data_IF_850572452786
#
_entry.id   IF_850572452786
#
_cell.length_a   1.000
_cell.length_b   1.000
_cell.length_c   1.000
_cell.angle_alpha   90.00
_cell.angle_beta   90.00
_cell.angle_gamma   90.00
#
_symmetry.space_group_name_H-M   'P 1'
#
loop_
_entity.id
_entity.type
_entity.pdbx_description
1 polymer ?
#
# COMPACT_ATOMS: atom_id res chain seq x y z
N UNK A 1 2.68 -11.55 -4.49
CA UNK A 1 1.17 -11.11 -4.37
C UNK A 1 0.90 -10.11 -4.80
N UNK A 2 0.83 -9.31 -5.49
CA UNK A 2 0.03 -8.34 -6.55
C UNK A 2 -0.37 -8.95 -8.40
N UNK A 3 0.95 -9.48 -8.29
CA UNK A 3 0.94 -10.29 -9.33
C UNK A 3 -0.15 -11.33 -9.67
N UNK A 4 -0.28 -12.37 -8.67
CA UNK A 4 -1.13 -12.91 -8.38
C UNK A 4 -2.73 -12.87 -8.32
N UNK A 5 -2.76 -11.58 -7.60
CA UNK A 5 -4.24 -11.18 -7.30
C UNK A 5 -4.60 -10.94 -8.16
N UNK A 6 -3.87 -9.98 -9.96
CA UNK A 6 -4.25 -9.40 -11.24
C UNK A 6 -4.45 -10.94 -12.34
N UNK A 7 -3.87 -11.98 -12.32
CA UNK A 7 -3.29 -12.74 -13.45
C UNK A 7 -4.50 -13.25 -13.81
N UNK A 8 -5.24 -13.84 -12.44
CA UNK A 8 -6.40 -14.48 -13.10
C UNK A 8 -7.91 -13.81 -12.81
N UNK A 9 -7.85 -12.76 -12.40
CA UNK A 9 -9.09 -11.85 -11.46
C UNK A 9 -9.62 -10.86 -12.99
N UNK A 10 -8.43 -9.94 -13.30
CA UNK A 10 -8.59 -8.49 -14.05
C UNK A 10 -8.13 -9.42 -15.70
N UNK A 11 -8.75 -8.60 -16.83
CA UNK A 11 -8.61 -8.40 -17.79
C UNK A 11 -7.83 -7.01 -18.15
N UNK A 12 -7.12 -6.13 -17.24
CA UNK A 12 -7.11 -4.60 -17.50
C UNK A 12 -6.43 -4.11 -16.38
N UNK A 13 -5.94 -4.57 -15.35
CA UNK A 13 -5.24 -4.36 -14.22
C UNK A 13 -3.84 -5.37 -14.47
N UNK A 14 -2.74 -4.53 -14.11
CA UNK A 14 -1.22 -5.31 -14.59
C UNK A 14 -0.26 -4.63 -12.94
N UNK A 15 0.27 -4.95 -12.96
CA UNK A 15 1.83 -4.78 -11.88
C UNK A 15 3.10 -4.27 -12.84
N UNK A 16 2.83 -3.24 -12.26
CA UNK A 16 4.43 -2.20 -12.50
C UNK A 16 5.38 -2.89 -11.47
N UNK A 17 6.74 -3.43 -11.48
CA UNK A 17 7.21 -3.43 -10.47
C UNK A 17 8.58 -2.57 -10.69
N UNK A 18 8.69 -1.42 -11.68
CA UNK A 18 9.63 -0.21 -11.59
C UNK A 18 9.93 0.26 -9.90
N UNK A 19 9.00 0.75 -9.28
CA UNK A 19 8.97 1.59 -8.13
C UNK A 19 9.82 0.78 -6.99
N UNK A 20 9.21 -0.33 -6.89
CA UNK A 20 9.62 -1.12 -6.49
C UNK A 20 10.87 -1.83 -6.28
N UNK A 21 11.58 -2.13 -7.41
CA UNK A 21 12.92 -2.30 -7.53
C UNK A 21 13.54 -1.54 -7.54
N UNK A 22 13.14 -0.32 -7.53
CA UNK A 22 14.18 1.18 -7.38
C UNK A 22 15.28 0.87 -5.74
N UNK A 23 16.15 1.24 -5.65
CA UNK A 23 17.28 0.67 -4.38
C UNK A 23 16.89 2.13 -3.35
N UNK A 24 16.43 3.39 -3.95
CA UNK A 24 15.69 3.85 -2.81
C UNK A 24 14.40 4.50 -3.16
N UNK A 25 13.62 5.44 -2.29
CA UNK A 25 12.37 5.96 -2.33
C UNK A 25 11.98 6.86 -3.35
N UNK A 26 11.02 6.81 -3.90
CA UNK A 26 10.96 7.36 -5.37
C UNK A 26 9.62 8.26 -4.74
N UNK A 27 9.12 9.72 -5.10
CA UNK A 27 8.17 10.16 -4.43
C UNK A 27 6.92 10.32 -5.74
N UNK A 28 5.65 10.11 -5.18
CA UNK A 28 4.81 9.39 -6.39
C UNK A 28 4.74 10.68 -7.26
N UNK A 29 4.88 11.89 -7.19
CA UNK A 29 5.18 12.87 -8.53
C UNK A 29 6.19 11.84 -9.67
N UNK A 30 7.00 11.15 -9.15
CA UNK A 30 8.39 11.43 -10.07
C UNK A 30 7.76 9.47 -10.80
N UNK A 31 6.65 8.65 -9.89
CA UNK A 31 6.19 7.44 -10.32
C UNK A 31 5.18 8.08 -11.52
N UNK A 32 4.42 8.81 -11.60
CA UNK A 32 3.65 9.74 -12.80
C UNK A 32 4.18 10.03 -13.74
N UNK A 33 5.14 10.90 -13.65
CA UNK A 33 6.21 10.83 -14.52
C UNK A 33 6.78 10.30 -15.30
N UNK A 34 7.23 9.14 -14.79
CA UNK A 34 7.52 7.37 -15.21
C UNK A 34 6.68 7.14 -15.86
N UNK A 35 5.04 6.84 -15.27
CA UNK A 35 4.38 5.95 -16.38
C UNK A 35 3.53 7.04 -17.74
N UNK A 36 4.20 8.62 -17.57
CA UNK A 36 3.36 9.25 -18.90
C UNK A 36 4.40 8.95 -19.73
N UNK A 37 6.05 9.25 -19.17
CA UNK A 37 7.19 9.10 -20.04
C UNK A 37 6.69 8.08 -20.72
N UNK A 38 6.52 6.87 -20.36
CA UNK A 38 6.43 5.15 -21.27
C UNK A 38 5.19 5.06 -22.02
N UNK A 39 3.99 5.47 -21.14
CA UNK A 39 3.36 5.59 -22.24
C UNK A 39 2.89 6.52 -23.52
N UNK A 40 3.34 7.99 -22.73
CA UNK A 40 3.03 8.51 -24.13
C UNK A 40 4.25 8.74 -25.16
N UNK A 41 5.37 9.04 -24.45
CA UNK A 41 6.42 9.37 -25.68
C UNK A 41 7.41 7.97 -25.87
N UNK A 42 7.43 7.15 -25.10
CA UNK A 42 8.29 5.63 -25.75
C UNK A 42 6.81 5.11 -26.84
N UNK A 43 5.85 4.76 -25.98
CA UNK A 43 5.05 3.97 -26.90
C UNK A 43 4.19 4.89 -27.50
N UNK A 44 4.25 6.03 -27.82
CA UNK A 44 3.24 6.88 -28.35
C UNK A 44 1.30 7.48 -28.18
N UNK A 45 1.45 6.94 -27.19
CA UNK A 45 0.31 6.92 -27.20
C UNK A 45 -0.40 5.74 -27.01
N UNK A 46 -1.55 5.28 -26.61
CA UNK A 46 -2.67 4.14 -26.54
C UNK A 46 -3.16 4.35 -28.22
N UNK A 47 -3.17 2.94 -28.88
CA UNK A 47 -3.69 2.67 -30.04
C UNK A 47 -5.52 2.77 -30.09
N UNK A 48 -5.92 3.15 -31.13
CA UNK A 48 -7.48 3.34 -30.89
C UNK A 48 -7.66 2.30 -32.07
N UNK A 49 -9.14 2.06 -31.94
CA UNK A 49 -9.77 1.21 -33.10
C UNK A 49 -9.56 1.96 -34.57
N UNK A 50 -9.32 3.02 -34.70
CA UNK A 50 -9.16 3.49 -35.72
C UNK A 50 -7.89 3.26 -36.35
N UNK A 51 -6.88 2.84 -35.47
CA UNK A 51 -5.29 2.96 -35.99
C UNK A 51 -4.53 4.13 -35.96
N UNK A 52 -5.28 5.05 -34.90
CA UNK A 52 -4.67 6.20 -34.24
C UNK A 52 -4.12 6.23 -33.06
N UNK A 53 -3.22 6.78 -32.87
CA UNK A 53 -2.47 6.69 -31.47
C UNK A 53 -3.08 8.24 -30.96
N UNK A 54 -3.26 7.85 -30.03
CA UNK A 54 -3.92 9.20 -28.21
C UNK A 54 -2.86 9.17 -27.60
N UNK A 55 -2.56 10.45 -26.82
CA UNK A 55 -1.88 10.26 -25.63
C UNK A 55 -2.94 10.40 -24.41
N UNK A 56 -2.57 9.42 -23.91
CA UNK A 56 -2.82 8.98 -22.38
C UNK A 56 -3.14 9.77 -20.94
N UNK A 57 -4.14 10.22 -20.58
CA UNK A 57 -4.41 11.05 -19.40
C UNK A 57 -3.75 9.80 -18.51
N UNK A 58 -2.83 10.34 -17.53
CA UNK A 58 -2.27 9.78 -16.42
C UNK A 58 -3.22 10.00 -15.01
N UNK A 59 -3.37 9.03 -13.96
CA UNK A 59 -4.67 10.02 -12.89
C UNK A 59 -3.93 8.81 -11.87
N UNK A 60 -3.95 8.96 -10.75
CA UNK A 60 -3.52 8.92 -9.44
C UNK A 60 -4.85 8.09 -8.99
N UNK A 61 -4.49 6.51 -9.04
CA UNK A 61 -6.10 5.69 -8.11
C UNK A 61 -5.67 5.92 -6.68
N UNK A 62 -6.56 6.17 -5.82
CA UNK A 62 -6.43 6.31 -4.28
C UNK A 62 -7.99 6.19 -3.62
N UNK A 63 -7.28 5.96 -2.19
CA UNK A 63 -8.62 6.31 -1.36
C UNK A 63 -8.44 7.62 -0.91
N UNK A 64 -9.63 8.07 -0.15
CA UNK A 64 -9.89 9.05 0.27
C UNK A 64 -9.05 9.51 1.55
N UNK A 65 -8.57 8.03 2.62
CA UNK A 65 -7.64 8.50 3.20
C UNK A 65 -6.15 9.18 2.73
N UNK A 66 -5.84 8.58 1.73
CA UNK A 66 -4.46 9.20 1.04
C UNK A 66 -4.76 10.82 0.84
N UNK A 67 -5.48 11.25 -0.11
CA UNK A 67 -6.22 12.41 0.02
C UNK A 67 -6.28 13.44 1.16
N UNK A 68 -6.73 12.55 2.30
CA UNK A 68 -6.57 13.05 3.39
C UNK A 68 -4.69 13.76 4.08
N UNK A 69 -4.17 12.84 3.84
CA UNK A 69 -2.78 13.29 3.98
C UNK A 69 -2.25 13.83 3.03
N UNK A 70 -2.68 14.55 1.81
CA UNK A 70 -2.07 15.26 1.13
C UNK A 70 -2.60 16.52 1.14
N UNK A 71 -3.95 16.66 2.41
CA UNK A 71 -4.75 18.11 2.93
C UNK A 71 -3.91 18.30 3.97
N UNK A 72 -2.96 17.25 4.70
CA UNK A 72 -2.26 17.55 6.09
C UNK A 72 -1.09 18.23 5.77
N UNK A 73 -0.39 19.55 6.57
CA UNK A 73 0.49 20.58 6.23
C UNK A 73 1.43 19.41 6.65
N UNK A 74 2.69 19.52 5.90
CA UNK A 74 3.78 19.26 6.21
C UNK A 74 3.67 17.88 5.85
N UNK A 75 3.54 17.14 5.52
CA UNK A 75 2.71 15.71 4.68
C UNK A 75 3.76 15.22 3.53
N UNK A 76 3.38 16.04 2.76
CA UNK A 76 3.73 16.20 1.01
C UNK A 76 4.79 17.54 0.73
N UNK A 77 5.40 17.71 0.00
CA UNK A 77 6.03 18.71 -0.86
C UNK A 77 4.98 19.82 -1.56
N UNK A 78 5.08 20.57 -1.14
CA UNK A 78 3.88 21.53 -1.83
C UNK A 78 4.26 21.40 -3.33
N UNK A 79 5.33 21.28 -3.79
CA UNK A 79 5.65 21.06 -5.53
C UNK A 79 5.15 20.05 -6.13
N UNK A 80 5.65 18.42 -5.20
CA UNK A 80 4.98 17.34 -5.84
C UNK A 80 3.50 16.95 -5.32
N UNK A 81 2.67 17.80 -4.94
CA UNK A 81 1.18 18.04 -4.71
C UNK A 81 0.74 18.97 -5.63
N UNK A 82 1.56 20.26 -6.22
CA UNK A 82 1.21 20.98 -7.23
C UNK A 82 1.24 20.15 -8.66
N UNK A 83 2.06 19.31 -8.91
CA UNK A 83 2.47 18.77 -9.95
C UNK A 83 1.32 17.43 -10.17
N UNK A 84 1.43 16.63 -8.78
CA UNK A 84 0.24 15.37 -8.90
C UNK A 84 -1.27 16.07 -9.22
N UNK A 85 -1.51 17.07 -8.17
CA UNK A 85 -2.87 17.75 -8.59
C UNK A 85 -3.22 18.24 -9.36
N UNK A 86 -2.03 19.27 -10.28
CA UNK A 86 -2.08 20.10 -11.43
C UNK A 86 -1.84 19.25 -12.45
N UNK A 87 -1.18 18.42 -12.66
CA UNK A 87 -1.01 18.07 -14.11
C UNK A 87 -1.73 16.76 -14.28
N UNK A 88 -1.77 16.18 -13.58
CA UNK A 88 -2.53 14.61 -13.83
C UNK A 88 -3.76 14.60 -12.93
N UNK A 89 -3.92 14.43 -11.48
CA UNK A 89 -5.09 14.47 -11.21
C UNK A 89 -5.29 13.48 -10.50
N UNK A 90 -6.30 13.04 -9.51
CA UNK A 90 -6.45 11.83 -8.86
C UNK A 90 -7.99 11.48 -8.88
N UNK A 91 -8.21 10.08 -8.90
CA UNK A 91 -9.81 9.64 -8.60
C UNK A 91 -9.61 8.91 -7.18
N UNK A 92 -10.15 9.32 -6.30
CA UNK A 92 -10.46 9.12 -4.10
C UNK A 92 -11.46 8.38 -4.54
N UNK A 93 -11.49 6.96 -3.95
CA UNK A 93 -12.58 6.06 -3.70
C UNK A 93 -12.64 6.43 -2.27
N UNK A 94 -14.14 6.44 -2.34
CA UNK A 94 -14.91 6.76 -0.47
C UNK A 94 -14.60 5.86 -0.01
N UNK A 95 -14.12 5.76 1.13
CA UNK A 95 -14.50 4.99 2.64
C UNK A 95 -15.24 5.37 3.88
N UNK A 96 -15.87 4.42 4.45
CA UNK A 96 -16.87 4.84 5.95
C UNK A 96 -16.03 5.29 6.73
N UNK A 97 -16.10 6.62 7.36
CA UNK A 97 -16.01 7.69 8.18
C UNK A 97 -15.14 8.57 7.91
N UNK A 98 -14.76 8.64 6.24
CA UNK A 98 -14.00 10.40 6.16
C UNK A 98 -14.95 11.21 5.46
N UNK A 99 -14.70 12.30 6.01
CA UNK A 99 -15.32 13.71 5.79
C UNK A 99 -14.79 13.99 4.79
N UNK A 100 -15.24 14.06 3.89
CA UNK A 100 -15.10 15.12 2.25
C UNK A 100 -14.82 16.45 2.37
N UNK A 101 -15.79 17.36 3.17
CA UNK A 101 -15.55 18.81 3.05
C UNK A 101 -14.02 18.90 3.68
N UNK A 102 -13.89 18.06 4.98
CA UNK A 102 -13.16 18.45 6.12
C UNK A 102 -11.21 18.03 5.08
N UNK A 103 -11.74 17.08 4.45
CA UNK A 103 -10.51 16.56 3.10
C UNK A 103 -9.97 17.48 2.52
N UNK A 104 -10.72 18.59 1.72
CA UNK A 104 -10.59 18.70 0.76
C UNK A 104 -10.23 20.14 0.83
N UNK A 105 -10.41 20.90 2.14
CA UNK A 105 -10.16 22.34 2.40
C UNK A 105 -9.45 22.79 2.27
N UNK A 106 -8.32 22.34 2.41
CA UNK A 106 -6.66 22.51 1.65
C UNK A 106 -6.38 22.22 0.45
N UNK A 107 -7.14 21.88 -0.27
CA UNK A 107 -6.96 21.29 -1.73
C UNK A 107 -8.01 21.81 -2.71
N UNK A 108 -8.17 22.95 -2.37
CA UNK A 108 -9.63 23.43 -2.92
C UNK A 108 -9.18 24.03 -4.58
N UNK A 109 -7.91 24.42 -4.41
CA UNK A 109 -7.20 24.96 -5.88
C UNK A 109 -6.96 23.93 -7.01
N UNK A 110 -7.02 22.93 -6.22
CA UNK A 110 -7.12 21.53 -7.51
C UNK A 110 -8.21 20.99 -7.30
N UNK A 111 -9.51 21.66 -6.82
CA UNK A 111 -11.17 20.85 -6.67
C UNK A 111 -11.03 19.71 -8.07
N UNK A 112 -11.25 20.87 -9.03
CA UNK A 112 -11.19 20.40 -10.50
C UNK A 112 -10.83 18.74 -10.99
N UNK A 113 -9.77 18.37 -10.48
CA UNK A 113 -8.69 17.55 -10.57
C UNK A 113 -8.75 15.90 -10.07
N UNK A 114 -9.42 16.69 -8.58
CA UNK A 114 -10.25 15.47 -7.84
C UNK A 114 -11.32 15.49 -7.79
N UNK A 115 -11.23 14.12 -8.51
CA UNK A 115 -12.36 13.31 -8.74
C UNK A 115 -12.63 11.79 -7.85
N UNK A 116 -13.91 12.53 -6.46
CA UNK A 116 -14.39 11.29 -5.79
C UNK A 116 -14.85 10.44 -6.55
N UNK A 117 -14.59 9.19 -6.09
CA UNK A 117 -15.53 8.19 -6.58
C UNK A 117 -16.60 7.58 -4.71
N UNK A 118 -17.99 7.22 -5.09
CA UNK A 118 -18.14 6.69 -3.97
C UNK A 118 -18.81 5.75 -4.44
N UNK A 119 -18.65 4.51 -3.24
CA UNK A 119 -18.80 3.74 -2.94
C UNK A 119 -20.24 3.26 -2.90
N UNK A 120 -20.86 2.27 -3.63
CA UNK A 120 -22.44 1.75 -3.30
C UNK A 120 -22.59 1.01 -2.35
N UNK A 121 -21.35 -0.29 -2.38
CA UNK A 121 -20.95 -1.24 -1.69
C UNK A 121 -19.83 -1.17 -0.98
N UNK A 122 -19.70 -1.26 0.53
CA UNK A 122 -18.72 -1.01 1.35
C UNK A 122 -17.90 -1.96 1.47
N UNK A 123 -16.80 -2.11 1.02
CA UNK A 123 -15.42 -3.30 1.00
C UNK A 123 -14.76 -2.32 2.10
N UNK A 124 -14.86 -3.22 3.82
CA UNK A 124 -14.37 -2.91 4.73
C UNK A 124 -12.67 -3.77 4.89
N UNK A 125 -12.14 -4.27 3.80
CA UNK A 125 -11.15 -5.09 3.84
C UNK A 125 -10.28 -4.40 3.91
N UNK A 126 -8.77 -4.22 5.18
CA UNK A 126 -8.09 -3.64 5.07
C UNK A 126 -6.87 -4.26 4.86
N UNK A 127 -5.56 -4.25 4.81
CA UNK A 127 -4.01 -4.74 5.07
C UNK A 127 -3.85 -4.85 6.53
N UNK A 128 -4.47 -4.07 7.00
CA UNK A 128 -3.99 -4.27 8.55
C UNK A 128 -5.03 -5.10 9.58
N UNK A 129 -6.29 -5.30 9.11
CA UNK A 129 -7.27 -6.49 9.47
C UNK A 129 -6.63 -7.69 9.10
N UNK A 130 -6.68 -7.72 7.60
CA UNK A 130 -5.83 -9.36 7.00
C UNK A 130 -4.48 -9.68 7.80
N UNK A 131 -3.55 -8.66 8.35
CA UNK A 131 -2.34 -9.04 8.95
C UNK A 131 -2.34 -9.59 10.50
N UNK A 132 -4.18 -8.76 10.65
CA UNK A 132 -4.54 -9.43 12.22
C UNK A 132 -4.87 -10.34 12.51
N UNK A 133 -6.08 -10.94 11.46
CA UNK A 133 -6.89 -12.34 10.95
C UNK A 133 -5.25 -13.53 11.40
N UNK A 134 -4.67 -13.35 10.32
CA UNK A 134 -3.25 -13.98 10.13
C UNK A 134 -2.19 -14.46 11.93
N UNK A 135 -1.96 -13.21 11.98
CA UNK A 135 -1.64 -13.32 13.49
C UNK A 135 -2.73 -13.83 14.01
N UNK A 136 -4.08 -13.81 14.82
CA UNK A 136 -4.45 -14.72 15.55
C UNK A 136 -5.13 -16.03 14.67
N UNK A 137 -4.40 -16.35 13.93
CA UNK A 137 -4.77 -17.79 13.18
C UNK A 137 -6.28 -18.03 13.05
N UNK A 138 -6.93 -16.85 12.81
CA UNK A 138 -8.35 -17.19 11.81
C UNK A 138 -8.27 -16.91 10.45
N UNK A 139 -8.73 -17.98 9.70
CA UNK A 139 -9.62 -17.65 8.49
C UNK A 139 -9.30 -16.68 7.52
N UNK A 140 -8.72 -15.98 6.34
CA UNK A 140 -8.83 -15.06 5.45
C UNK A 140 -9.32 -15.76 4.34
N UNK A 141 -9.58 -16.78 4.24
CA UNK A 141 -10.41 -17.15 3.22
C UNK A 141 -11.41 -16.40 2.66
N UNK A 142 -11.85 -16.19 1.22
CA UNK A 142 -12.56 -14.98 0.74
C UNK A 142 -12.39 -13.73 0.83
N UNK A 143 -11.53 -13.36 1.49
CA UNK A 143 -11.54 -11.82 1.62
C UNK A 143 -10.05 -11.50 0.89
N UNK A 144 -9.41 -12.28 0.54
CA UNK A 144 -8.38 -11.71 -0.62
C UNK A 144 -8.78 -13.32 -1.93
N UNK A 145 -7.92 -12.83 -2.85
CA UNK A 145 -7.48 -13.90 -3.60
C UNK A 145 -6.83 -15.53 -3.28
N UNK A 146 -7.66 -16.66 -3.83
CA UNK A 146 -7.19 -18.14 -3.62
C UNK A 146 -5.54 -18.04 -3.79
N UNK A 147 -5.15 -17.64 -4.59
CA UNK A 147 -4.05 -17.56 -4.80
C UNK A 147 -3.03 -16.73 -3.76
N UNK A 148 -3.16 -16.05 -3.55
CA UNK A 148 -2.58 -14.85 -2.92
C UNK A 148 -2.76 -15.24 -1.70
N UNK A 149 -3.53 -15.96 -0.84
CA UNK A 149 -4.18 -17.03 0.76
C UNK A 149 -2.94 -17.91 0.33
N UNK A 150 -2.67 -18.78 -0.63
CA UNK A 150 -2.17 -20.07 -0.81
C UNK A 150 -0.27 -19.22 -0.58
N UNK A 151 -0.05 -17.94 -1.50
CA UNK A 151 1.39 -17.54 -1.41
C UNK A 151 1.83 -16.67 -0.36
N UNK A 152 1.08 -16.57 0.87
CA UNK A 152 0.97 -15.91 2.30
C UNK A 152 1.60 -17.09 2.92
N UNK A 153 0.64 -18.15 3.35
CA UNK A 153 0.90 -19.66 4.09
C UNK A 153 1.91 -19.96 3.41
N UNK A 154 2.65 -20.81 1.88
CA UNK A 154 3.87 -21.42 1.54
C UNK A 154 4.85 -20.58 1.68
N UNK A 155 4.93 -19.35 1.89
CA UNK A 155 6.04 -18.64 2.40
C UNK A 155 6.30 -17.92 3.89
N UNK A 156 5.03 -18.53 4.23
CA UNK A 156 5.06 -18.14 5.93
C UNK A 156 5.20 -16.56 6.55
N UNK A 157 4.41 -15.76 5.37
CA UNK A 157 4.29 -14.70 5.53
C UNK A 157 3.44 -14.07 6.90
N UNK A 158 3.99 -13.18 7.70
CA UNK A 158 3.20 -12.25 8.56
C UNK A 158 2.49 -12.98 10.17
N UNK A 159 3.56 -13.80 9.87
CA UNK A 159 3.67 -15.02 11.38
C UNK A 159 4.62 -14.57 12.39
N UNK A 160 5.64 -14.01 11.83
CA UNK A 160 6.77 -14.14 12.93
C UNK A 160 6.62 -12.27 13.16
N UNK A 161 5.06 -11.27 13.37
CA UNK A 161 5.64 -9.93 13.73
C UNK A 161 5.37 -9.85 15.41
N UNK A 162 5.40 -10.74 15.96
CA UNK A 162 5.40 -10.64 17.47
C UNK A 162 6.43 -12.06 17.98
N UNK A 163 7.73 -12.07 18.04
CA UNK A 163 7.98 -12.86 19.01
C UNK A 163 9.02 -11.64 19.62
N UNK A 164 9.32 -11.22 20.63
CA UNK A 164 10.16 -10.58 21.42
C UNK A 164 11.59 -11.51 21.10
N UNK A 165 12.71 -10.87 20.87
CA UNK A 165 13.89 -11.91 20.60
C UNK A 165 14.00 -12.29 22.18
N UNK A 166 13.99 -13.59 22.36
CA UNK A 166 14.04 -14.14 23.55
C UNK A 166 15.62 -14.77 23.16
N UNK A 167 16.63 -13.60 23.33
CA UNK A 167 18.23 -13.51 23.23
C UNK A 167 18.61 -14.03 24.85
N UNK A 168 18.75 -14.89 25.29
CA UNK A 168 20.28 -14.84 26.53
C UNK A 168 18.99 -15.13 27.64
N UNK A 169 18.66 -16.20 28.22
CA UNK A 169 19.45 -16.36 29.31
C UNK A 169 19.88 -17.88 29.36
N UNK A 170 21.05 -18.45 28.96
CA UNK A 170 21.81 -19.95 29.35
C UNK A 170 22.49 -19.51 29.82
N UNK A 171 22.78 -20.07 31.00
CA UNK A 171 24.07 -20.17 31.85
C UNK A 171 24.41 -19.62 32.76
N UNK A 172 23.99 -20.18 34.43
CA UNK A 172 24.75 -19.95 35.47
C UNK A 172 24.37 -21.28 36.35
N UNK A 173 24.96 -22.45 35.95
CA UNK A 173 25.09 -23.49 36.71
C UNK A 173 26.15 -22.83 37.71
N UNK A 174 25.80 -22.43 39.24
CA UNK A 174 26.94 -22.17 40.28
C UNK A 174 26.84 -23.20 41.28
N UNK A 175 28.11 -23.75 40.96
CA UNK A 175 28.69 -25.02 42.27
C UNK A 175 28.96 -24.05 43.09
N UNK A 176 28.80 -24.73 44.61
CA UNK A 176 28.99 -24.48 45.66
C UNK A 176 29.45 -23.14 46.15
N UNK A 177 29.53 -23.32 47.57
CA UNK A 177 30.93 -23.93 49.15
C UNK A 177 30.27 -24.36 49.97
N UNK A 178 31.02 -25.78 50.09
CA UNK A 178 30.84 -26.52 51.24
C UNK A 178 30.68 -25.54 52.58
N UNK A 179 30.29 -25.32 53.79
CA UNK A 179 30.53 -24.49 55.28
C UNK A 179 29.63 -26.25 56.09
N UNK A 180 31.43 -26.96 56.29
CA UNK A 180 30.53 -27.79 57.88
C UNK A 180 30.23 -26.36 58.73
N UNK A 181 29.49 -27.19 60.06
CA UNK A 181 30.17 -27.58 61.14
C UNK A 181 28.65 -27.91 62.05
N UNK A 182 29.04 -29.10 63.14
CA UNK A 182 28.91 -28.79 64.23
C UNK A 182 27.81 -28.38 64.84
N UNK A 183 26.56 -29.07 65.26
CA UNK A 183 26.57 -29.29 66.64
C UNK A 183 25.22 -29.67 67.35
N UNK A 184 25.14 -30.76 68.16
CA UNK A 184 24.01 -31.22 68.31
C UNK A 184 23.91 -33.17 68.48
#
# INVERSE_FOLDING_TARGET
MCRLATENSSKWLMVDPWEAESPTYIPTAKVLDHFDYEINEVMGGVECTDGTRKRCRIVLLAGLDLIQTMSTPGVWDERDLDHILGNYGVFALERTGTEIDSTLANLKQWEKNIHIIRQVVTNDISSTKIRLLLKRNMSIDYLIPDLVVSYIFENNLYRDLDMPDSKGKENAITNGPDAGTSTG
#
